data_IF_180774927770
#
_entry.id   IF_180774927770
#
_cell.length_a   1.000
_cell.length_b   1.000
_cell.length_c   1.000
_cell.angle_alpha   90.00
_cell.angle_beta   90.00
_cell.angle_gamma   90.00
#
_symmetry.space_group_name_H-M   'P 1'
#
loop_
_entity.id
_entity.type
_entity.pdbx_description
1 polymer ?
#
# COMPACT_ATOMS: atom_id res chain seq x y z
N UNK A 1 1.14 18.82 -21.77
CA UNK A 1 0.27 18.22 -21.43
C UNK A 1 0.05 18.75 -19.87
N UNK A 2 -1.02 19.21 -19.20
CA UNK A 2 -1.15 19.62 -18.33
C UNK A 2 -1.59 18.06 -17.10
N UNK A 3 -0.86 18.83 -15.52
CA UNK A 3 -1.08 18.07 -14.71
C UNK A 3 -2.10 18.46 -13.96
N UNK A 4 -3.34 17.71 -13.24
CA UNK A 4 -3.98 17.61 -12.26
C UNK A 4 -3.88 17.34 -10.86
N UNK A 5 -4.29 18.00 -9.79
CA UNK A 5 -3.81 16.72 -8.80
C UNK A 5 -4.79 17.70 -7.72
N UNK A 6 -5.62 16.64 -6.80
CA UNK A 6 -6.37 17.21 -5.73
C UNK A 6 -6.03 16.13 -4.16
N UNK A 7 -5.36 17.04 -3.45
CA UNK A 7 -5.04 16.33 -2.10
C UNK A 7 -6.05 16.58 -0.91
N UNK A 8 -6.55 15.81 -0.26
CA UNK A 8 -7.46 15.73 0.79
C UNK A 8 -7.01 15.14 1.93
N UNK A 9 -7.18 15.58 3.48
CA UNK A 9 -7.58 14.53 4.62
C UNK A 9 -8.61 13.61 4.93
N UNK A 10 -9.17 12.94 5.67
CA UNK A 10 -9.85 11.88 6.02
C UNK A 10 -10.43 10.96 4.67
N UNK A 11 -11.62 10.33 4.58
CA UNK A 11 -11.97 9.41 4.05
C UNK A 11 -12.19 9.39 2.52
N UNK A 12 -11.26 8.63 1.31
CA UNK A 12 -11.78 8.60 0.25
C UNK A 12 -13.44 8.94 -0.12
N UNK A 13 -13.94 8.57 0.52
CA UNK A 13 -15.63 8.34 0.10
C UNK A 13 -16.14 9.48 0.48
N UNK A 14 -15.93 10.63 1.76
CA UNK A 14 -16.15 11.60 2.07
C UNK A 14 -15.50 12.83 1.15
N UNK A 15 -14.74 12.55 0.60
CA UNK A 15 -13.92 13.28 -0.47
C UNK A 15 -14.19 13.46 -1.93
N UNK A 16 -14.13 12.46 -2.48
CA UNK A 16 -13.92 11.81 -3.96
C UNK A 16 -15.14 11.89 -4.21
N UNK A 17 -16.54 10.98 -3.70
CA UNK A 17 -17.46 10.81 -4.44
C UNK A 17 -18.18 11.96 -4.73
N UNK A 18 -18.37 13.42 -4.58
CA UNK A 18 -18.69 13.96 -4.97
C UNK A 18 -18.07 14.55 -6.26
N UNK A 19 -18.98 14.53 -7.22
CA UNK A 19 -18.71 14.85 -8.88
C UNK A 19 -18.12 16.21 -8.75
N UNK A 20 -17.98 16.98 -8.52
CA UNK A 20 -17.28 18.49 -7.87
C UNK A 20 -15.56 18.00 -8.48
N UNK A 21 -15.23 17.18 -7.58
CA UNK A 21 -13.73 17.31 -7.36
C UNK A 21 -12.88 16.23 -8.39
N UNK A 22 -14.00 15.07 -9.20
CA UNK A 22 -13.65 14.52 -10.64
C UNK A 22 -13.44 15.38 -11.35
N UNK A 23 -14.11 16.07 -11.76
CA UNK A 23 -14.46 17.04 -12.85
C UNK A 23 -12.88 18.02 -12.69
N UNK A 24 -12.63 18.28 -11.64
CA UNK A 24 -11.34 19.15 -11.66
C UNK A 24 -9.81 18.34 -12.13
N UNK A 25 -9.78 17.07 -12.15
CA UNK A 25 -8.82 15.76 -12.49
C UNK A 25 -9.51 15.42 -13.96
N UNK A 26 -9.19 16.04 -14.84
CA UNK A 26 -9.42 15.54 -16.13
C UNK A 26 -8.13 15.04 -17.15
N UNK A 27 -8.26 13.45 -17.53
CA UNK A 27 -7.05 13.50 -18.13
C UNK A 27 -7.40 11.94 -18.24
N UNK A 28 -6.53 11.41 -19.29
CA UNK A 28 -6.80 9.83 -19.46
C UNK A 28 -5.49 8.73 -18.66
N UNK A 29 -4.81 9.15 -18.18
CA UNK A 29 -3.95 8.67 -17.39
C UNK A 29 -3.79 8.82 -15.52
N UNK A 30 -3.89 8.35 -14.90
CA UNK A 30 -4.22 8.82 -13.45
C UNK A 30 -3.27 8.00 -12.19
N UNK A 31 -2.59 8.44 -11.39
CA UNK A 31 -2.40 7.87 -10.24
C UNK A 31 -3.12 8.31 -8.97
N UNK A 32 -3.07 7.35 -7.82
CA UNK A 32 -4.14 7.80 -6.09
C UNK A 32 -3.24 6.88 -5.45
N UNK A 33 -3.23 7.55 -4.28
CA UNK A 33 -2.76 7.22 -3.00
C UNK A 33 -3.13 7.62 -1.59
N UNK A 34 -3.63 6.11 -1.33
CA UNK A 34 -4.34 6.41 0.41
C UNK A 34 -3.81 6.25 1.47
N UNK A 35 -3.00 7.13 1.88
CA UNK A 35 -2.17 7.27 2.95
C UNK A 35 -2.76 6.77 4.39
N UNK A 36 -2.27 5.98 4.79
CA UNK A 36 -1.86 6.10 6.64
C UNK A 36 -0.84 6.00 7.21
N UNK A 37 -1.08 6.80 8.03
CA UNK A 37 -0.30 7.96 8.78
C UNK A 37 0.74 7.01 10.14
N UNK A 38 1.76 6.10 9.41
CA UNK A 38 2.33 5.36 10.55
C UNK A 38 3.64 6.40 11.03
N UNK A 39 3.93 6.95 10.21
CA UNK A 39 5.50 7.94 10.54
C UNK A 39 5.54 9.13 9.69
N UNK A 40 5.93 10.32 10.40
CA UNK A 40 5.74 11.91 10.26
C UNK A 40 4.28 12.40 10.51
N UNK A 41 4.18 13.77 10.59
CA UNK A 41 3.06 14.54 10.54
C UNK A 41 1.82 14.19 10.32
N UNK A 42 0.59 14.29 10.30
CA UNK A 42 -0.68 14.55 9.60
C UNK A 42 -0.87 15.88 8.53
N UNK A 43 0.27 16.19 8.13
CA UNK A 43 0.17 17.54 7.17
C UNK A 43 -0.15 17.01 5.84
N UNK A 44 -1.14 17.81 4.80
CA UNK A 44 -1.36 17.59 3.61
C UNK A 44 -0.16 18.21 2.95
N UNK A 45 0.71 18.50 3.77
CA UNK A 45 2.15 18.73 2.62
C UNK A 45 2.48 17.24 2.46
N UNK A 46 2.34 16.33 3.42
CA UNK A 46 2.76 14.88 3.28
C UNK A 46 1.85 13.96 2.17
N UNK A 47 0.60 14.72 2.02
CA UNK A 47 -0.33 14.09 1.30
C UNK A 47 0.33 13.46 -0.06
N UNK A 48 0.45 12.03 -0.64
CA UNK A 48 0.62 11.61 -2.04
C UNK A 48 -0.60 11.69 -3.21
N UNK A 49 -0.46 11.91 -4.20
CA UNK A 49 1.06 11.95 -5.03
C UNK A 49 1.75 13.07 -4.68
N UNK A 50 3.10 13.25 -4.69
CA UNK A 50 3.74 14.25 -4.99
C UNK A 50 4.01 14.29 -6.51
N UNK A 51 4.11 15.80 -7.06
CA UNK A 51 4.23 16.09 -8.19
C UNK A 51 5.72 17.50 -8.25
N UNK A 52 6.00 16.99 -9.21
CA UNK A 52 7.04 18.11 -9.61
C UNK A 52 7.32 18.45 -11.10
N UNK A 53 7.75 19.99 -11.07
CA UNK A 53 7.80 19.77 -12.48
C UNK A 53 9.27 20.04 -12.84
N UNK A 54 9.57 19.13 -13.86
CA UNK A 54 11.12 18.60 -14.45
C UNK A 54 11.77 19.69 -15.43
N UNK A 55 12.76 19.58 -16.15
CA UNK A 55 13.21 20.05 -16.87
C UNK A 55 12.76 19.36 -18.42
N UNK A 56 12.72 17.89 -17.99
CA UNK A 56 11.86 17.03 -18.89
C UNK A 56 10.46 16.51 -18.65
N UNK A 57 9.76 17.74 -18.22
CA UNK A 57 8.48 17.42 -18.01
C UNK A 57 7.99 17.51 -16.43
N UNK A 58 6.61 17.21 -16.37
CA UNK A 58 6.16 16.87 -15.12
C UNK A 58 6.41 15.49 -14.77
N UNK A 59 6.31 15.34 -13.31
CA UNK A 59 6.08 13.62 -12.93
C UNK A 59 5.62 13.83 -11.65
N UNK A 60 4.64 13.12 -11.46
CA UNK A 60 3.59 12.41 -10.26
C UNK A 60 4.23 11.42 -9.51
N UNK A 61 4.25 11.13 -8.86
CA UNK A 61 4.88 9.73 -7.96
C UNK A 61 3.95 9.52 -6.80
N UNK A 62 3.62 8.34 -6.31
CA UNK A 62 2.76 7.63 -5.80
C UNK A 62 3.46 6.40 -4.74
N UNK A 63 4.03 6.49 -3.85
CA UNK A 63 4.92 5.55 -3.15
C UNK A 63 4.15 4.87 -1.80
N UNK A 64 4.31 3.87 -1.92
CA UNK A 64 3.70 2.94 -0.66
C UNK A 64 4.90 1.87 -0.59
N UNK A 65 5.68 2.48 0.87
CA UNK A 65 6.88 1.57 0.74
C UNK A 65 7.31 2.50 2.65
N UNK A 66 9.17 2.08 2.27
CA UNK A 66 9.67 2.73 3.26
C UNK A 66 11.22 2.84 2.63
N UNK A 67 11.70 3.92 3.00
CA UNK A 67 13.07 4.02 2.07
C UNK A 67 14.25 3.88 3.74
N UNK A 68 15.03 2.82 3.78
CA UNK A 68 15.48 2.70 4.83
C UNK A 68 17.08 3.57 4.74
N UNK A 69 17.36 4.01 3.66
CA UNK A 69 18.25 5.39 3.80
C UNK A 69 17.77 6.19 3.11
N UNK A 70 16.56 7.03 3.45
CA UNK A 70 15.41 8.48 3.48
C UNK A 70 16.47 9.20 3.94
N UNK A 71 16.63 9.45 5.34
CA UNK A 71 17.26 10.31 5.93
C UNK A 71 18.66 10.38 5.43
N UNK A 72 19.61 9.90 5.16
CA UNK A 72 21.03 9.88 4.75
C UNK A 72 21.07 10.65 3.23
N UNK A 73 20.23 9.98 2.68
CA UNK A 73 19.97 10.58 1.04
C UNK A 73 19.42 11.94 1.53
N UNK A 74 18.56 12.50 2.08
CA UNK A 74 17.88 13.50 2.46
C UNK A 74 19.06 14.57 3.42
N UNK A 75 19.79 14.21 3.86
CA UNK A 75 21.25 15.13 4.22
C UNK A 75 22.24 15.73 3.59
N UNK A 76 22.57 14.39 2.53
CA UNK A 76 23.07 14.93 1.14
C UNK A 76 22.48 15.67 0.38
N UNK A 77 21.22 15.37 0.32
CA UNK A 77 20.68 16.43 -1.12
C UNK A 77 20.69 17.58 -0.22
N UNK A 78 20.33 17.74 0.80
CA UNK A 78 19.89 19.16 1.25
C UNK A 78 21.64 20.25 1.32
N UNK A 79 22.68 19.38 1.83
CA UNK A 79 24.04 20.07 2.04
C UNK A 79 24.61 20.30 0.43
N UNK A 80 23.64 19.25 -0.72
CA UNK A 80 23.95 19.85 -2.19
C UNK A 80 22.85 20.51 -2.98
N UNK A 81 22.13 21.75 -1.57
CA UNK A 81 21.85 22.36 -2.33
C UNK A 81 20.09 21.71 -2.78
N UNK A 82 19.52 21.07 -1.94
CA UNK A 82 18.17 20.68 -2.55
C UNK A 82 17.29 21.36 -1.41
N UNK A 83 15.82 21.60 -2.06
CA UNK A 83 15.17 22.02 -0.61
C UNK A 83 14.07 20.84 -0.38
N UNK A 84 13.37 20.57 0.57
CA UNK A 84 12.51 19.72 1.19
C UNK A 84 11.45 20.50 1.65
N UNK A 85 10.23 20.28 1.12
CA UNK A 85 8.59 20.70 1.61
C UNK A 85 8.32 20.13 2.86
N UNK A 86 8.33 18.64 2.67
CA UNK A 86 7.94 17.70 3.40
C UNK A 86 8.71 16.69 4.45
N UNK A 87 8.34 15.56 5.07
CA UNK A 87 8.99 14.99 5.83
C UNK A 87 9.03 13.32 5.26
N UNK A 88 8.30 13.48 4.22
CA UNK A 88 8.24 12.25 3.30
C UNK A 88 9.24 11.94 2.85
N UNK A 89 9.67 10.34 2.93
CA UNK A 89 10.91 9.64 2.26
C UNK A 89 10.40 9.59 0.71
N UNK A 90 9.20 9.57 0.50
CA UNK A 90 8.78 9.55 -1.21
C UNK A 90 9.63 11.25 -1.66
N UNK A 91 9.63 12.32 -1.07
CA UNK A 91 10.26 13.30 -1.45
C UNK A 91 12.13 13.56 -1.55
N UNK A 92 12.46 12.59 -1.45
CA UNK A 92 13.95 12.02 -1.51
C UNK A 92 13.84 11.23 -2.94
N UNK A 93 12.82 10.31 -3.13
CA UNK A 93 12.68 9.93 -4.61
C UNK A 93 12.56 10.74 -5.67
N UNK A 94 12.19 12.28 -5.42
CA UNK A 94 11.53 13.08 -6.38
C UNK A 94 12.91 13.91 -6.65
N UNK A 95 13.20 14.03 -5.75
CA UNK A 95 14.97 15.33 -5.27
C UNK A 95 15.79 14.36 -6.46
N UNK A 96 15.92 12.68 -6.01
CA UNK A 96 16.98 12.02 -6.80
C UNK A 96 16.67 12.24 -8.45
N UNK A 97 15.46 12.15 -9.30
CA UNK A 97 14.90 11.93 -10.13
C UNK A 97 15.60 13.33 -10.84
N UNK A 98 15.03 14.70 -9.54
CA UNK A 98 15.13 15.76 -10.48
C UNK A 98 16.87 16.22 -10.91
N UNK A 99 17.23 15.76 -9.68
CA UNK A 99 18.99 15.59 -10.24
C UNK A 99 20.06 14.85 -10.93
N UNK A 100 19.72 13.68 -11.57
CA UNK A 100 20.32 12.84 -12.04
C UNK A 100 20.18 13.36 -13.34
N UNK A 101 21.55 13.16 -13.78
CA UNK A 101 21.96 13.87 -15.05
C UNK A 101 21.78 13.40 -16.07
N UNK A 102 21.19 12.36 -16.10
CA UNK A 102 20.82 11.38 -17.49
C UNK A 102 19.96 12.36 -18.13
N UNK A 103 19.39 11.70 -19.57
CA UNK A 103 19.11 12.63 -20.10
C UNK A 103 17.24 12.47 -20.72
N UNK A 104 17.16 10.98 -20.13
CA UNK A 104 15.61 10.29 -20.92
C UNK A 104 15.12 9.97 -19.26
N UNK A 105 13.65 10.59 -18.70
CA UNK A 105 13.24 10.27 -17.74
C UNK A 105 13.42 8.77 -16.80
N UNK A 106 13.02 7.49 -17.87
CA UNK A 106 13.27 6.33 -17.55
C UNK A 106 14.48 6.30 -17.24
N UNK A 107 15.87 6.46 -17.59
CA UNK A 107 17.45 6.58 -16.95
C UNK A 107 17.24 7.86 -15.48
N UNK A 108 16.62 8.06 -15.67
CA UNK A 108 16.85 9.12 -14.65
C UNK A 108 16.10 8.30 -13.22
N UNK A 109 15.01 7.89 -13.46
CA UNK A 109 14.31 6.69 -12.61
C UNK A 109 15.32 5.66 -12.07
N UNK A 110 15.79 5.14 -13.14
CA UNK A 110 16.48 3.89 -13.09
C UNK A 110 17.74 4.41 -11.70
N UNK A 111 18.42 5.23 -12.41
CA UNK A 111 19.69 6.15 -11.67
C UNK A 111 18.85 6.53 -10.05
N UNK A 112 18.08 6.89 -9.78
CA UNK A 112 17.37 7.06 -8.62
C UNK A 112 17.11 5.97 -8.02
N UNK A 113 16.81 4.61 -8.82
CA UNK A 113 16.55 3.37 -8.13
C UNK A 113 17.17 2.56 -7.23
N UNK A 114 18.98 2.82 -8.21
CA UNK A 114 20.03 2.67 -7.69
C UNK A 114 20.29 3.02 -6.38
N UNK A 115 19.96 4.17 -5.82
CA UNK A 115 20.86 4.87 -5.29
C UNK A 115 19.60 4.81 -3.59
N UNK A 116 18.24 4.23 -4.08
CA UNK A 116 17.16 4.19 -2.66
C UNK A 116 17.45 2.70 -2.14
N UNK A 117 17.18 2.59 -0.99
CA UNK A 117 17.32 1.07 -0.44
C UNK A 117 15.68 1.17 0.58
N UNK A 118 15.17 -0.31 0.33
CA UNK A 118 14.25 -0.07 1.45
C UNK A 118 12.82 -1.17 0.53
N UNK A 119 11.89 -1.59 1.12
CA UNK A 119 11.00 -1.90 0.36
C UNK A 119 10.05 -0.94 -0.30
N UNK A 120 9.76 -1.21 -1.30
CA UNK A 120 8.94 0.18 -2.12
C UNK A 120 8.14 -0.30 -3.43
N UNK A 121 6.39 -0.32 -3.58
CA UNK A 121 5.87 -0.03 -5.06
C UNK A 121 6.05 1.51 -5.37
N UNK A 122 6.06 1.76 -6.69
CA UNK A 122 5.53 3.02 -7.10
C UNK A 122 4.97 3.07 -8.09
N UNK A 123 4.23 4.23 -7.82
CA UNK A 123 3.68 4.30 -9.36
C UNK A 123 3.89 6.03 -9.66
N UNK A 124 4.16 5.86 -10.87
CA UNK A 124 4.59 7.12 -11.45
C UNK A 124 4.11 7.61 -12.88
N UNK A 125 3.66 8.80 -12.98
CA UNK A 125 2.80 9.36 -13.96
C UNK A 125 3.71 10.69 -14.57
N UNK A 126 4.27 10.54 -15.82
CA UNK A 126 4.68 11.24 -16.85
C UNK A 126 3.63 12.16 -17.94
N UNK A 127 4.03 12.54 -18.63
CA UNK A 127 3.55 13.41 -19.50
C UNK A 127 2.82 12.43 -20.56
N UNK A 128 3.05 11.15 -20.50
CA UNK A 128 3.16 10.17 -21.80
C UNK A 128 2.95 8.89 -21.21
N UNK A 129 3.65 8.45 -19.93
CA UNK A 129 3.85 7.08 -19.36
C UNK A 129 3.04 6.68 -17.77
N UNK A 130 2.62 5.89 -17.56
CA UNK A 130 2.25 5.03 -16.25
C UNK A 130 3.62 4.31 -16.10
N UNK A 131 4.09 4.41 -15.09
CA UNK A 131 4.89 3.72 -14.45
C UNK A 131 4.98 3.21 -13.56
N UNK A 132 4.87 1.32 -13.59
CA UNK A 132 4.65 0.83 -11.57
C UNK A 132 6.34 0.22 -11.81
N UNK A 133 6.86 0.79 -10.25
CA UNK A 133 8.10 -0.36 -9.50
C UNK A 133 7.97 -0.95 -9.04
N UNK A 134 8.57 -2.11 -8.76
CA UNK A 134 8.47 -2.60 -7.63
C UNK A 134 10.09 -3.30 -7.26
N UNK A 135 10.26 -2.99 -5.41
CA UNK A 135 11.68 -3.53 -5.25
C UNK A 135 12.10 -4.72 -5.22
N UNK A 136 13.58 -4.40 -5.56
CA UNK A 136 13.70 -5.22 -6.03
C UNK A 136 14.05 -6.97 -5.12
N UNK A 137 13.71 -6.64 -3.75
CA UNK A 137 13.55 -7.77 -3.08
C UNK A 137 12.28 -8.23 -3.15
N UNK A 138 10.96 -7.32 -3.60
CA UNK A 138 9.53 -7.64 -3.68
C UNK A 138 8.84 -7.71 -2.16
N UNK A 139 9.44 -7.08 -1.21
CA UNK A 139 8.73 -6.53 0.31
C UNK A 139 7.91 -6.00 -0.11
N UNK A 140 7.86 -4.83 -0.54
CA UNK A 140 5.84 -4.64 -1.12
C UNK A 140 5.31 -4.89 -2.33
N UNK A 141 4.13 -5.68 -2.43
CA UNK A 141 3.21 -5.87 -3.31
C UNK A 141 3.07 -4.42 -4.52
N UNK A 142 3.03 -5.20 -5.61
CA UNK A 142 2.44 -4.78 -7.15
C UNK A 142 1.66 -5.47 -8.09
N UNK A 143 0.24 -5.35 -8.55
CA UNK A 143 0.06 -5.72 -9.30
C UNK A 143 -0.58 -5.23 -10.56
N UNK A 144 -0.34 -6.04 -11.55
CA UNK A 144 -1.22 -5.58 -12.92
C UNK A 144 -2.58 -6.13 -13.01
N UNK A 145 -3.35 -5.21 -13.58
CA UNK A 145 -4.78 -5.53 -14.11
C UNK A 145 -5.32 -4.87 -14.99
N UNK A 146 -6.34 -5.36 -15.93
CA UNK A 146 -7.26 -4.86 -17.10
C UNK A 146 -8.50 -4.44 -17.26
N UNK A 147 -8.43 -3.01 -17.08
CA UNK A 147 -9.71 -2.73 -17.04
C UNK A 147 -9.94 -2.33 -18.80
N UNK A 148 -11.10 -3.24 -19.49
CA UNK A 148 -11.20 -2.98 -20.75
C UNK A 148 -10.07 -3.11 -21.81
N UNK A 149 -9.64 -1.81 -22.46
CA UNK A 149 -8.26 -1.95 -23.06
C UNK A 149 -7.92 -0.92 -21.98
N UNK A 150 -7.59 -0.86 -21.30
CA UNK A 150 -6.93 0.30 -20.22
C UNK A 150 -5.53 -0.89 -19.21
N UNK A 151 -4.66 -0.37 -19.05
CA UNK A 151 -3.79 -0.99 -18.10
C UNK A 151 -4.05 -0.77 -17.05
N UNK A 152 -4.10 -1.41 -15.60
CA UNK A 152 -4.31 -0.89 -14.21
C UNK A 152 -3.54 -1.46 -12.99
N UNK A 153 -2.44 -0.40 -12.55
CA UNK A 153 -1.89 -0.97 -11.49
C UNK A 153 -2.66 -1.02 -10.11
N UNK A 154 -1.73 -1.63 -9.21
CA UNK A 154 -2.86 -1.74 -7.84
C UNK A 154 -1.84 -2.42 -6.46
N UNK A 155 -1.87 -2.21 -5.56
CA UNK A 155 -1.11 -2.56 -4.63
C UNK A 155 -1.74 -4.04 -4.08
N UNK A 156 -3.12 -4.58 -4.15
CA UNK A 156 -3.62 -5.39 -4.37
C UNK A 156 -4.58 -5.92 -4.83
N UNK A 157 -4.95 -7.31 -5.43
CA UNK A 157 -5.59 -7.74 -5.65
C UNK A 157 -7.25 -7.78 -5.78
N UNK A 158 -7.57 -7.73 -4.89
CA UNK A 158 -9.01 -6.99 -4.64
C UNK A 158 -9.26 -5.58 -4.77
N UNK A 159 -8.47 -4.99 -4.75
CA UNK A 159 -8.91 -3.64 -5.63
C UNK A 159 -9.63 -4.11 -7.35
N UNK A 160 -8.95 -4.96 -7.90
CA UNK A 160 -9.11 -5.09 -9.36
C UNK A 160 -10.95 -5.92 -9.00
N UNK A 161 -11.12 -6.71 -8.19
CA UNK A 161 -12.82 -6.80 -8.07
C UNK A 161 -13.38 -6.04 -7.83
N UNK A 162 -12.92 -4.63 -6.82
CA UNK A 162 -13.95 -3.39 -6.41
C UNK A 162 -14.22 -2.87 -8.17
N UNK A 163 -13.75 -2.93 -9.27
CA UNK A 163 -14.14 -1.65 -10.09
C UNK A 163 -14.02 -2.89 -11.30
N UNK A 164 -14.34 -4.35 -11.36
CA UNK A 164 -14.51 -5.24 -12.46
C UNK A 164 -13.13 -5.28 -13.46
N UNK A 165 -11.85 -4.89 -13.24
CA UNK A 165 -10.66 -5.73 -13.80
C UNK A 165 -10.45 -6.56 -13.47
N UNK A 166 -9.65 -7.15 -14.83
CA UNK A 166 -9.05 -8.46 -14.62
C UNK A 166 -7.97 -8.75 -14.50
N UNK A 167 -7.37 -9.23 -13.21
CA UNK A 167 -5.70 -9.75 -13.07
C UNK A 167 -5.13 -10.20 -14.36
N UNK A 168 -3.92 -9.62 -14.24
CA UNK A 168 -3.15 -10.34 -15.01
C UNK A 168 -1.94 -11.20 -14.08
N UNK A 169 -0.94 -10.05 -13.89
CA UNK A 169 0.07 -11.04 -13.03
C UNK A 169 0.68 -9.99 -11.59
N UNK A 170 1.19 -10.53 -11.02
CA UNK A 170 2.28 -9.61 -10.34
C UNK A 170 3.67 -8.46 -11.26
N UNK A 171 3.74 -7.27 -10.91
CA UNK A 171 5.05 -6.77 -11.00
C UNK A 171 5.97 -7.61 -10.33
N UNK A 172 7.05 -8.57 -11.18
CA UNK A 172 8.41 -9.22 -10.62
C UNK A 172 8.97 -7.70 -9.99
N UNK A 173 10.10 -8.65 -8.89
CA UNK A 173 11.03 -7.53 -8.06
C UNK A 173 11.83 -7.73 -8.73
N UNK A 174 12.04 -6.23 -8.55
CA UNK A 174 13.04 -5.13 -8.90
C UNK A 174 12.34 -4.96 -10.92
N UNK A 175 11.36 -5.15 -10.86
CA UNK A 175 10.63 -5.11 -12.30
C UNK A 175 10.06 -3.76 -12.51
N UNK A 176 10.24 -3.08 -13.42
CA UNK A 176 9.89 -1.74 -13.68
C UNK A 176 8.97 -1.28 -15.41
N UNK A 177 7.40 -1.82 -15.47
CA UNK A 177 6.57 -1.25 -15.78
C UNK A 177 6.10 -0.50 -16.48
N UNK A 178 6.18 -0.30 -18.03
CA UNK A 178 6.17 1.28 -18.53
C UNK A 178 4.73 0.78 -19.59
N UNK A 179 3.68 1.46 -19.13
CA UNK A 179 2.40 2.06 -19.75
C UNK A 179 2.34 2.98 -20.62
N UNK A 180 2.56 3.21 -21.84
CA UNK A 180 1.85 3.81 -22.74
C UNK A 180 0.79 3.76 -24.07
N UNK A 181 0.26 4.98 -24.65
CA UNK A 181 -0.35 4.51 -25.95
C UNK A 181 -0.08 3.04 -27.00
N UNK A 182 1.14 2.43 -26.61
CA UNK A 182 1.41 1.46 -27.47
C UNK A 182 1.09 0.27 -26.57
N UNK A 183 0.81 0.09 -25.50
CA UNK A 183 0.69 -0.84 -24.55
C UNK A 183 1.79 -0.90 -23.33
N UNK A 184 2.19 -2.22 -22.90
CA UNK A 184 3.20 -2.51 -21.39
C UNK A 184 3.94 -2.96 -22.05
N UNK A 185 4.94 -2.37 -21.19
CA UNK A 185 6.61 -2.93 -21.80
C UNK A 185 7.57 -3.24 -20.07
N UNK A 186 8.17 -3.89 -20.13
CA UNK A 186 8.58 -4.47 -19.14
C UNK A 186 10.06 -4.32 -19.21
N UNK A 187 10.89 -3.90 -18.24
CA UNK A 187 12.88 -3.57 -17.77
C UNK A 187 13.15 -4.34 -16.70
N UNK A 188 13.92 -4.49 -16.45
CA UNK A 188 14.49 -5.53 -15.02
C UNK A 188 16.11 -4.85 -14.83
N UNK A 189 15.88 -3.55 -14.56
CA UNK A 189 16.94 -2.56 -14.02
C UNK A 189 18.28 -3.20 -13.27
N UNK A 190 17.61 -4.20 -12.22
CA UNK A 190 18.21 -5.39 -11.56
C UNK A 190 18.97 -6.40 -11.63
N UNK A 191 19.88 -6.73 -11.02
CA UNK A 191 20.41 -8.09 -11.15
C UNK A 191 19.37 -8.65 -10.54
N UNK A 192 19.46 -10.14 -10.94
CA UNK A 192 18.39 -11.43 -10.05
C UNK A 192 18.84 -11.14 -8.48
N UNK A 193 17.49 -10.77 -7.94
CA UNK A 193 17.95 -10.91 -6.89
C UNK A 193 17.06 -12.20 -5.60
N UNK A 194 17.32 -12.90 -4.55
CA UNK A 194 16.61 -13.46 -4.17
C UNK A 194 15.65 -12.42 -3.36
N UNK A 195 14.03 -13.57 -3.39
CA UNK A 195 13.02 -12.73 -3.06
C UNK A 195 13.36 -12.49 -1.52
N UNK A 196 11.97 -11.15 -1.13
CA UNK A 196 12.50 -11.46 0.44
C UNK A 196 11.15 -10.53 0.82
N UNK A 197 10.02 -11.43 0.56
CA UNK A 197 8.51 -10.58 0.49
C UNK A 197 8.54 -10.54 2.41
N UNK A 198 7.49 -9.66 2.38
CA UNK A 198 7.40 -9.31 3.92
C UNK A 198 6.20 -10.07 4.22
N UNK A 199 6.12 -10.60 5.28
CA UNK A 199 5.20 -11.27 5.94
C UNK A 199 4.11 -10.49 6.70
N UNK A 200 4.32 -9.44 6.98
CA UNK A 200 3.18 -8.48 7.30
C UNK A 200 2.45 -8.19 6.14
N UNK A 201 2.54 -8.62 5.53
CA UNK A 201 1.61 -8.64 4.10
C UNK A 201 0.17 -9.60 4.47
N UNK A 202 1.06 -10.81 4.61
CA UNK A 202 0.44 -11.93 4.82
C UNK A 202 -0.50 -12.09 6.33
N UNK A 203 0.02 -11.50 7.52
CA UNK A 203 -0.63 -11.44 8.94
C UNK A 203 -1.21 -9.95 8.62
N UNK A 204 -1.01 -8.82 8.45
CA UNK A 204 -2.01 -8.03 8.84
C UNK A 204 -2.13 -6.68 7.69
N UNK A 205 -0.65 -6.63 6.61
CA UNK A 205 -1.24 -5.23 5.89
C UNK A 205 -2.13 -5.70 4.56
N UNK A 206 -2.43 -6.65 4.31
CA UNK A 206 -3.36 -7.07 2.96
C UNK A 206 -4.41 -7.38 3.50
N UNK A 207 -5.77 -7.06 3.24
CA UNK A 207 -6.68 -7.20 2.94
C UNK A 207 -6.83 -8.94 3.13
N UNK A 208 -7.66 -9.62 3.34
CA UNK A 208 -8.06 -11.17 3.61
C UNK A 208 -8.84 -12.06 2.03
N UNK A 209 -8.74 -10.81 1.44
CA UNK A 209 -9.89 -11.35 -0.05
C UNK A 209 -8.58 -10.89 -0.81
N UNK A 210 -7.09 -10.52 -0.72
CA UNK A 210 -5.98 -10.52 -1.65
C UNK A 210 -5.20 -11.21 -1.96
N UNK A 211 -4.60 -11.95 -3.05
CA UNK A 211 -4.19 -12.71 -3.23
C UNK A 211 -2.90 -12.28 -3.61
N UNK A 212 -1.12 -12.91 -2.80
CA UNK A 212 0.00 -12.33 -2.56
C UNK A 212 0.62 -13.52 -3.48
N UNK A 213 1.56 -13.54 -4.32
CA UNK A 213 2.61 -14.98 -4.84
C UNK A 213 1.91 -16.32 -4.71
N UNK A 214 0.35 -16.00 -5.28
CA UNK A 214 -0.32 -16.86 -5.82
C UNK A 214 -1.04 -17.49 -4.65
N UNK A 215 -0.79 -16.91 -3.48
CA UNK A 215 -1.11 -17.33 -1.97
C UNK A 215 -2.63 -16.02 -1.86
N UNK A 216 -3.86 -16.64 -1.42
CA UNK A 216 -4.85 -16.55 -0.40
C UNK A 216 -4.27 -15.81 0.58
N UNK A 217 -4.57 -14.66 0.87
CA UNK A 217 -4.06 -13.77 2.37
C UNK A 217 -5.46 -14.35 3.56
N UNK A 218 -6.40 -14.91 2.86
CA UNK A 218 -7.15 -15.53 3.76
C UNK A 218 -6.88 -17.09 4.53
N UNK A 219 -6.30 -17.98 3.61
CA UNK A 219 -6.37 -19.12 3.66
C UNK A 219 -4.83 -18.95 4.41
N UNK A 220 -3.84 -18.03 4.26
CA UNK A 220 -2.72 -17.68 4.89
C UNK A 220 -2.77 -17.70 6.46
N UNK A 221 -3.97 -16.83 6.78
CA UNK A 221 -4.26 -16.54 8.12
C UNK A 221 -4.86 -17.90 8.87
N UNK A 222 -5.72 -18.28 7.99
CA UNK A 222 -6.12 -19.43 8.61
C UNK A 222 -5.21 -20.57 8.41
N UNK A 223 -4.26 -20.92 8.22
CA UNK A 223 -3.04 -22.18 7.68
C UNK A 223 -2.63 -21.46 9.43
N UNK A 224 -2.16 -20.44 9.58
CA UNK A 224 -1.57 -19.36 10.92
C UNK A 224 -2.22 -19.87 12.12
N UNK A 225 -3.41 -20.27 11.96
CA UNK A 225 -4.35 -20.26 13.14
C UNK A 225 -4.99 -22.01 13.33
N UNK A 226 -4.05 -22.82 12.45
CA UNK A 226 -4.19 -24.06 12.69
C UNK A 226 -2.63 -24.43 13.23
N UNK A 227 -1.78 -24.24 12.32
CA UNK A 227 -0.38 -24.42 13.26
C UNK A 227 -0.02 -24.01 14.75
N UNK A 228 -0.72 -22.28 14.84
CA UNK A 228 -1.08 -22.31 16.67
C UNK A 228 -1.63 -23.35 17.23
N UNK A 229 -2.76 -24.15 16.85
CA UNK A 229 -3.38 -24.75 17.93
C UNK A 229 -2.48 -26.28 18.06
N UNK A 230 -1.43 -26.70 16.67
CA UNK A 230 -0.24 -27.47 16.89
C UNK A 230 1.13 -26.86 17.82
N UNK A 231 1.32 -26.20 17.86
CA UNK A 231 2.21 -25.29 18.92
C UNK A 231 1.70 -25.17 19.81
N UNK A 232 0.82 -24.40 20.42
CA UNK A 232 0.49 -24.22 21.81
C UNK A 232 -1.46 -24.30 21.93
N UNK A 233 -1.59 -25.61 21.82
CA UNK A 233 -2.79 -26.02 22.03
C UNK A 233 -3.61 -25.16 23.74
N UNK A 234 -4.52 -24.70 23.77
CA UNK A 234 -5.56 -24.39 24.93
C UNK A 234 -7.06 -25.08 24.72
N UNK A 235 -7.22 -26.17 26.52
CA UNK A 235 -8.33 -26.23 26.22
C UNK A 235 -9.15 -25.10 26.76
N UNK A 236 -10.32 -25.22 26.32
CA UNK A 236 -11.31 -24.35 26.32
C UNK A 236 -12.92 -24.48 25.77
N UNK A 237 -13.81 -23.71 26.52
CA UNK A 237 -15.14 -23.92 25.82
C UNK A 237 -15.26 -23.86 24.57
N UNK A 238 -14.78 -22.62 24.35
CA UNK A 238 -14.93 -21.71 22.94
C UNK A 238 -14.12 -20.83 22.50
N UNK A 239 -13.69 -20.86 21.03
CA UNK A 239 -13.26 -19.78 20.57
C UNK A 239 -14.00 -18.90 20.16
N UNK A 240 -13.37 -17.52 20.45
CA UNK A 240 -13.80 -16.15 19.88
C UNK A 240 -12.66 -15.59 19.22
N UNK A 241 -13.13 -15.10 18.29
CA UNK A 241 -12.13 -14.42 17.37
C UNK A 241 -11.99 -12.61 17.60
N UNK A 242 -11.53 -12.20 17.44
CA UNK A 242 -10.89 -10.44 17.41
C UNK A 242 -11.40 -10.01 16.34
N UNK A 243 -12.37 -9.98 16.11
CA UNK A 243 -12.97 -9.27 15.22
C UNK A 243 -12.28 -7.60 14.43
N UNK A 244 -12.25 -7.76 13.23
CA UNK A 244 -12.49 -8.65 11.82
C UNK A 244 -10.96 -9.61 11.45
N UNK A 245 -9.86 -9.13 12.02
CA UNK A 245 -8.42 -9.83 11.27
C UNK A 245 -8.96 -11.26 12.09
N UNK A 246 -8.80 -11.28 13.34
CA UNK A 246 -8.87 -12.56 14.20
C UNK A 246 -9.39 -13.43 13.16
N UNK A 247 -10.67 -13.50 12.52
CA UNK A 247 -11.64 -14.39 12.07
C UNK A 247 -11.15 -15.45 11.25
N UNK A 248 -10.23 -15.66 10.65
CA UNK A 248 -9.69 -16.50 9.54
C UNK A 248 -8.83 -17.45 10.76
N UNK A 249 -7.79 -16.87 11.50
CA UNK A 249 -7.10 -17.49 12.45
C UNK A 249 -7.92 -18.33 13.57
N UNK A 250 -8.70 -17.88 13.81
CA UNK A 250 -9.89 -18.61 14.90
C UNK A 250 -10.61 -19.46 14.10
N UNK A 251 -10.66 -19.64 12.84
CA UNK A 251 -11.61 -20.37 12.00
C UNK A 251 -10.56 -21.97 12.34
N UNK A 252 -9.25 -21.29 11.65
CA UNK A 252 -8.02 -22.14 11.46
C UNK A 252 -7.70 -22.90 12.60
N UNK A 253 -7.25 -22.21 13.73
CA UNK A 253 -7.41 -22.86 14.92
C UNK A 253 -8.68 -23.80 15.84
N UNK A 254 -10.09 -23.02 15.90
CA UNK A 254 -10.90 -24.19 15.92
C UNK A 254 -11.25 -25.04 15.13
N UNK A 255 -10.61 -25.35 13.83
CA UNK A 255 -10.74 -26.22 12.67
C UNK A 255 -10.14 -27.79 13.13
N UNK A 256 -8.56 -27.12 13.51
CA UNK A 256 -7.45 -28.07 13.94
C UNK A 256 -8.10 -28.55 15.28
N UNK A 257 -8.53 -28.02 16.15
CA UNK A 257 -8.58 -28.60 17.52
C UNK A 257 -10.05 -28.95 17.45
N UNK A 258 -10.84 -28.68 16.69
CA UNK A 258 -12.53 -29.39 16.57
C UNK A 258 -13.16 -28.81 17.97
N UNK A 259 -13.16 -27.56 18.08
CA UNK A 259 -13.95 -26.44 19.15
C UNK A 259 -14.74 -25.98 18.27
N UNK A 260 -15.67 -25.21 19.18
CA UNK A 260 -16.32 -24.49 18.52
C UNK A 260 -16.17 -23.19 18.51
N UNK A 261 -16.43 -22.23 17.34
CA UNK A 261 -16.30 -20.92 17.03
C UNK A 261 -17.12 -20.41 17.41
N UNK A 262 -17.31 -19.38 18.02
CA UNK A 262 -18.41 -18.00 17.84
C UNK A 262 -18.54 -16.51 18.15
N UNK A 263 -19.12 -16.19 17.68
CA UNK A 263 -18.75 -14.15 17.79
C UNK A 263 -19.06 -14.02 19.15
N UNK A 264 -18.42 -14.19 19.96
CA UNK A 264 -18.08 -13.42 21.19
C UNK A 264 -18.02 -12.13 21.76
N UNK A 265 -16.96 -11.94 20.50
CA UNK A 265 -16.87 -10.22 20.71
C UNK A 265 -17.65 -9.95 19.19
N UNK A 266 -18.41 -8.65 19.41
CA UNK A 266 -18.85 -7.80 18.52
C UNK A 266 -18.32 -6.48 17.83
N UNK A 267 -18.46 -6.09 16.62
CA UNK A 267 -17.72 -4.80 16.34
C UNK A 267 -18.73 -4.03 15.77
N UNK A 268 -18.03 -2.74 16.58
CA UNK A 268 -18.96 -1.67 15.99
C UNK A 268 -18.44 -1.30 14.48
N UNK A 269 -18.66 -1.28 13.73
CA UNK A 269 -18.65 -0.90 12.17
C UNK A 269 -18.69 0.59 12.20
N UNK A 270 -19.27 1.67 12.47
CA UNK A 270 -19.26 2.87 12.81
C UNK A 270 -18.31 3.17 13.29
N UNK A 271 -17.68 2.37 14.29
CA UNK A 271 -16.39 2.98 15.01
C UNK A 271 -14.66 2.23 14.07
N UNK A 272 -13.86 3.33 13.98
CA UNK A 272 -12.84 3.60 13.09
C UNK A 272 -11.78 3.28 13.82
N UNK A 273 -10.49 3.01 13.32
CA UNK A 273 -9.34 2.75 14.46
C UNK A 273 -9.06 3.42 15.54
N UNK A 274 -8.92 2.91 16.56
CA UNK A 274 -8.50 3.22 18.16
C UNK A 274 -7.66 3.25 18.44
N UNK A 275 -6.26 3.01 18.27
CA UNK A 275 -5.39 3.24 18.73
C UNK A 275 -4.15 3.93 18.05
N UNK A 276 -4.87 5.16 17.52
CA UNK A 276 -4.13 5.54 16.69
C UNK A 276 -4.74 7.48 17.52
N UNK A 277 -4.98 7.11 18.41
CA UNK A 277 -6.30 8.23 18.90
C UNK A 277 -4.85 8.46 20.02
N UNK A 278 -4.71 10.18 20.54
CA UNK A 278 -3.96 10.93 21.08
C UNK A 278 -3.46 10.38 22.24
N UNK A 279 -4.83 10.27 23.13
CA UNK A 279 -4.37 9.70 24.74
C UNK A 279 -5.01 8.14 24.67
N UNK A 280 -4.56 7.90 25.87
CA UNK A 280 -5.09 6.64 26.23
C UNK A 280 -6.19 6.72 26.97
N UNK A 281 -7.10 7.56 27.40
CA UNK A 281 -8.58 7.62 28.08
C UNK A 281 -9.07 7.71 26.65
N UNK A 282 -9.18 8.41 25.60
CA UNK A 282 -9.65 8.26 23.77
C UNK A 282 -9.51 7.23 23.53
N UNK A 283 -8.23 6.26 23.99
CA UNK A 283 -8.03 4.48 23.29
C UNK A 283 -8.92 4.07 23.49
N UNK A 284 -9.27 4.38 24.94
CA UNK A 284 -10.10 2.89 26.07
C UNK A 284 -11.23 3.20 25.73
N UNK A 285 -11.71 4.84 25.51
CA UNK A 285 -13.22 4.95 25.42
C UNK A 285 -13.46 4.36 23.94
N UNK A 286 -12.81 4.64 23.03
CA UNK A 286 -12.85 3.88 21.48
C UNK A 286 -13.04 2.55 21.59
N UNK A 287 -12.39 2.02 22.41
CA UNK A 287 -12.19 0.26 22.76
C UNK A 287 -13.76 -0.48 22.66
N UNK A 288 -14.23 0.53 24.14
CA UNK A 288 -15.30 0.39 24.50
C UNK A 288 -16.28 0.66 23.61
N UNK A 289 -16.56 1.90 22.88
CA UNK A 289 -17.34 1.74 21.68
C UNK A 289 -17.51 1.03 20.66
N UNK A 290 -15.99 0.35 19.79
CA UNK A 290 -15.80 -0.70 19.30
C UNK A 290 -16.16 -2.14 19.35
N UNK A 291 -15.78 -2.53 20.89
CA UNK A 291 -16.35 -3.86 20.94
C UNK A 291 -16.78 -3.97 21.84
N UNK A 292 -17.60 -4.53 21.91
CA UNK A 292 -18.71 -5.45 22.94
C UNK A 292 -18.67 -7.07 23.35
N UNK A 293 -19.12 -7.63 24.32
CA UNK A 293 -19.38 -8.52 24.42
C UNK A 293 -20.36 -9.36 24.39
N UNK A 294 -20.53 -10.33 23.91
CA UNK A 294 -21.92 -10.99 23.47
C UNK A 294 -21.92 -12.02 24.66
N UNK A 295 -22.71 -11.22 25.67
CA UNK A 295 -23.31 -11.94 27.02
C UNK A 295 -23.81 -13.33 27.10
N UNK A 296 -24.54 -13.22 25.82
CA UNK A 296 -25.25 -14.82 25.95
C UNK A 296 -24.56 -15.92 25.61
N UNK A 297 -23.00 -15.66 24.80
CA UNK A 297 -22.06 -16.67 24.83
C UNK A 297 -21.59 -16.72 25.61
N UNK A 298 -20.94 -15.72 26.77
CA UNK A 298 -19.47 -15.78 27.60
C UNK A 298 -20.11 -15.70 28.92
#
# INVERSE_FOLDING_TARGET
KKFYAERRLGLVGDNFTKGKVLKKLPGNYAIGHNRYSTAGNNLINNVQPFFADLHSGGIGISHNGNLSNALNLRKELVKSGSIFQTTSDTETIVQLIARSKRSKIIDKIIDTLFKIQGGYALAILTNKKLIGIRDPYGIRPLVIGKLNKSYVLASETCAFDIIGAKFIREVENGEMVIVTENGLESIKPFPKIKKRPCIFEYIYFSRPDSIINNISVYEYRKRLGAELAKESHVESDLIVPVPDSGVPAAIGYSEEIRNNIELGIIRNHYVGRTFIEPTQQIRSLGVKLKHNINKSLV
#
